data_IF_030111774013
#
_entry.id   IF_030111774013
#
_cell.length_a   1.000
_cell.length_b   1.000
_cell.length_c   1.000
_cell.angle_alpha   90.00
_cell.angle_beta   90.00
_cell.angle_gamma   90.00
#
_symmetry.space_group_name_H-M   'P 1'
#
loop_
_entity.id
_entity.type
_entity.pdbx_description
1 polymer ?
#
# COMPACT_ATOMS: atom_id res chain seq x y z
N UNK A 1 -26.25 -30.05 20.01
CA UNK A 1 -25.04 -28.46 18.76
C UNK A 1 -24.44 -29.29 18.67
N UNK A 2 -23.18 -29.72 19.16
CA UNK A 2 -22.24 -30.37 18.43
C UNK A 2 -22.33 -31.20 16.95
N UNK A 3 -22.80 -32.11 17.32
CA UNK A 3 -23.24 -33.20 16.50
C UNK A 3 -23.89 -32.71 14.99
N UNK A 4 -24.66 -31.88 15.43
CA UNK A 4 -25.49 -30.94 14.62
C UNK A 4 -24.34 -29.83 13.78
N UNK A 5 -23.56 -29.26 14.30
CA UNK A 5 -22.87 -28.50 13.97
C UNK A 5 -21.99 -29.34 12.61
N UNK A 6 -21.47 -30.41 13.38
CA UNK A 6 -20.21 -31.25 12.76
C UNK A 6 -21.20 -31.76 11.09
N UNK A 7 -22.91 -32.09 11.80
CA UNK A 7 -23.16 -32.54 9.63
C UNK A 7 -23.40 -31.63 8.95
N UNK A 8 -23.56 -30.10 9.55
CA UNK A 8 -23.79 -29.06 8.84
C UNK A 8 -22.18 -28.61 8.05
N UNK A 9 -21.09 -28.62 8.98
CA UNK A 9 -20.56 -28.14 8.11
C UNK A 9 -19.82 -29.72 7.10
N UNK A 10 -20.10 -30.80 7.12
CA UNK A 10 -19.79 -31.93 6.52
C UNK A 10 -20.37 -31.86 5.11
N UNK A 11 -22.08 -31.16 5.29
CA UNK A 11 -22.67 -31.34 4.09
C UNK A 11 -22.19 -29.86 3.44
N UNK A 12 -21.51 -28.96 3.85
CA UNK A 12 -21.27 -27.25 3.50
C UNK A 12 -19.59 -28.09 2.77
N UNK A 13 -18.91 -28.67 3.36
CA UNK A 13 -18.01 -28.85 2.76
C UNK A 13 -17.73 -29.38 1.56
N UNK A 14 -18.64 -30.73 1.65
CA UNK A 14 -18.53 -31.24 0.44
C UNK A 14 -19.67 -30.92 -1.18
N UNK A 15 -20.55 -29.87 -0.39
CA UNK A 15 -21.04 -28.90 -1.67
C UNK A 15 -20.26 -28.06 -2.29
N UNK A 16 -19.84 -27.54 -0.97
CA UNK A 16 -18.76 -26.71 -2.00
C UNK A 16 -17.29 -26.94 -2.79
N UNK A 17 -16.80 -28.13 -2.10
CA UNK A 17 -15.99 -29.49 -2.99
C UNK A 17 -16.56 -30.03 -4.26
N UNK A 18 -17.84 -30.33 -4.02
CA UNK A 18 -18.77 -30.75 -5.19
C UNK A 18 -18.58 -29.52 -6.68
N UNK A 19 -18.83 -28.64 -6.08
CA UNK A 19 -19.13 -27.21 -7.10
C UNK A 19 -17.48 -26.52 -7.53
N UNK A 20 -16.33 -27.57 -6.82
CA UNK A 20 -14.92 -26.75 -7.17
C UNK A 20 -14.74 -26.15 -6.46
N UNK A 21 -15.16 -25.47 -5.03
CA UNK A 21 -14.10 -25.06 -4.64
C UNK A 21 -13.55 -25.79 -3.61
N UNK A 22 -12.01 -25.12 -2.95
CA UNK A 22 -11.48 -25.95 -1.68
C UNK A 22 -11.59 -25.38 -0.74
N UNK A 23 -12.05 -26.35 0.82
CA UNK A 23 -12.22 -25.53 1.90
C UNK A 23 -10.83 -26.20 2.96
N UNK A 24 -10.44 -25.15 3.13
CA UNK A 24 -9.39 -25.24 4.27
C UNK A 24 -9.59 -24.75 5.70
N UNK A 25 -8.52 -24.96 6.74
CA UNK A 25 -8.36 -24.18 7.99
C UNK A 25 -6.88 -22.95 7.05
N UNK A 26 -7.04 -22.38 8.05
CA UNK A 26 -5.93 -20.98 8.07
C UNK A 26 -5.00 -21.70 9.34
N UNK A 27 -4.29 -20.74 9.43
CA UNK A 27 -2.72 -20.79 10.72
C UNK A 27 -3.46 -20.37 12.06
N UNK A 28 -4.18 -19.72 11.90
CA UNK A 28 -5.26 -18.53 12.96
C UNK A 28 -6.27 -20.18 13.29
N UNK A 29 -6.53 -21.49 12.73
CA UNK A 29 -7.87 -22.22 13.02
C UNK A 29 -9.05 -22.06 12.27
N UNK A 30 -9.04 -20.42 11.27
CA UNK A 30 -10.31 -20.34 10.75
C UNK A 30 -10.45 -21.06 9.46
N UNK A 31 -11.84 -21.50 9.52
CA UNK A 31 -12.11 -22.21 8.17
C UNK A 31 -12.57 -21.00 7.57
N UNK A 32 -12.09 -21.53 6.01
CA UNK A 32 -12.27 -20.99 4.18
C UNK A 32 -12.50 -21.79 3.84
N UNK A 33 -13.31 -21.28 2.24
CA UNK A 33 -13.23 -21.64 1.10
C UNK A 33 -12.64 -20.63 0.31
N UNK A 34 -11.71 -21.63 -0.48
CA UNK A 34 -11.11 -21.04 -1.79
C UNK A 34 -11.88 -21.09 -3.40
N UNK A 35 -12.57 -19.91 -3.73
CA UNK A 35 -13.23 -20.11 -4.90
C UNK A 35 -12.68 -19.31 -5.79
N UNK A 36 -12.28 -19.43 -7.01
CA UNK A 36 -11.55 -18.76 -8.41
C UNK A 36 -9.85 -17.77 -7.49
N UNK A 37 -9.68 -18.49 -6.63
CA UNK A 37 -8.57 -18.29 -6.30
C UNK A 37 -8.79 -17.25 -5.11
N UNK A 38 -10.05 -17.10 -4.46
CA UNK A 38 -9.75 -15.99 -3.42
C UNK A 38 -10.43 -16.89 -1.89
N UNK A 39 -9.88 -16.68 -0.95
CA UNK A 39 -10.04 -17.76 0.46
C UNK A 39 -11.23 -16.83 0.94
N UNK A 40 -12.37 -17.32 1.03
CA UNK A 40 -13.60 -16.52 1.93
C UNK A 40 -13.43 -17.05 3.44
N UNK A 41 -12.99 -16.84 4.20
CA UNK A 41 -13.54 -17.19 5.82
C UNK A 41 -14.30 -17.18 6.12
N UNK A 42 -14.74 -18.41 7.02
CA UNK A 42 -16.22 -18.40 7.94
C UNK A 42 -15.87 -19.22 8.93
N UNK A 43 -17.45 -18.55 9.44
CA UNK A 43 -17.89 -19.89 11.38
C UNK A 43 -19.48 -20.16 10.96
N UNK A 44 -19.18 -21.06 11.54
CA UNK A 44 -20.48 -21.27 12.32
C UNK A 44 -20.64 -21.67 13.77
N UNK A 45 -21.10 -21.00 14.42
CA UNK A 45 -21.10 -21.20 15.55
C UNK A 45 -22.62 -20.71 16.53
N UNK A 46 -23.17 -21.56 17.43
CA UNK A 46 -24.61 -21.39 18.27
C UNK A 46 -24.36 -19.67 19.33
N UNK A 47 -25.39 -18.75 18.56
CA UNK A 47 -25.48 -18.06 19.05
C UNK A 47 -25.92 -17.55 20.61
N UNK A 48 -25.42 -16.79 21.35
CA UNK A 48 -25.49 -16.67 22.38
C UNK A 48 -27.05 -15.29 22.47
N UNK A 49 -27.57 -15.12 23.77
CA UNK A 49 -28.04 -13.98 24.26
C UNK A 49 -27.72 -13.22 24.92
N UNK A 50 -27.63 -12.27 25.62
CA UNK A 50 -27.62 -11.60 26.92
C UNK A 50 -28.63 -11.51 27.30
N UNK A 51 -28.64 -11.83 28.74
CA UNK A 51 -29.90 -11.59 29.27
C UNK A 51 -29.76 -11.42 30.63
N UNK A 52 -30.39 -10.43 31.29
CA UNK A 52 -30.11 -9.49 32.75
C UNK A 52 -30.92 -10.44 33.69
N UNK A 53 -30.30 -11.53 34.83
CA UNK A 53 -30.95 -12.06 35.70
C UNK A 53 -30.62 -11.30 37.28
N UNK A 54 -31.15 -11.37 38.52
CA UNK A 54 -30.86 -10.69 39.28
C UNK A 54 -29.95 -11.86 40.27
N UNK A 55 -29.13 -10.86 41.14
CA UNK A 55 -27.97 -11.85 41.51
C UNK A 55 -28.42 -12.34 42.71
N UNK A 56 -27.98 -14.15 42.85
CA UNK A 56 -27.88 -14.49 43.74
C UNK A 56 -27.66 -13.82 45.27
N UNK A 57 -28.15 -14.57 45.98
CA UNK A 57 -27.50 -14.01 47.30
C UNK A 57 -26.26 -13.96 47.88
N UNK A 58 -25.68 -15.13 47.46
CA UNK A 58 -23.78 -15.24 47.35
C UNK A 58 -23.34 -13.88 47.27
N UNK A 59 -23.85 -14.20 45.48
CA UNK A 59 -23.40 -12.77 44.63
C UNK A 59 -23.31 -11.26 45.16
N UNK A 60 -24.83 -11.27 46.07
CA UNK A 60 -25.44 -9.90 46.55
C UNK A 60 -23.81 -9.50 47.84
N UNK A 61 -23.73 -10.92 48.39
CA UNK A 61 -22.72 -10.57 49.53
C UNK A 61 -21.30 -9.88 48.97
N UNK A 62 -20.95 -10.58 47.92
CA UNK A 62 -19.46 -10.32 48.07
C UNK A 62 -19.26 -9.60 46.82
N UNK A 63 -20.40 -8.50 46.10
CA UNK A 63 -20.75 -7.95 44.76
C UNK A 63 -20.63 -6.67 44.92
N UNK A 64 -19.38 -5.90 44.11
CA UNK A 64 -19.88 -4.27 44.14
C UNK A 64 -20.83 -3.98 42.73
N UNK A 65 -21.23 -4.60 42.80
CA UNK A 65 -22.24 -4.07 41.18
C UNK A 65 -23.98 -3.76 42.03
N UNK A 66 -24.00 -2.47 42.34
CA UNK A 66 -25.28 -1.93 42.93
C UNK A 66 -26.68 -2.00 42.13
N UNK A 67 -26.68 -2.52 41.14
CA UNK A 67 -27.70 -2.43 40.20
C UNK A 67 -28.54 -3.89 40.54
N UNK A 68 -27.93 -5.14 41.33
CA UNK A 68 -28.91 -5.62 41.84
C UNK A 68 -29.00 -7.07 40.64
N UNK A 69 -28.59 -6.59 39.46
CA UNK A 69 -28.83 -7.33 38.11
C UNK A 69 -27.17 -7.76 37.36
N UNK A 70 -27.58 -8.92 37.45
CA UNK A 70 -26.03 -9.84 36.80
C UNK A 70 -26.48 -10.19 35.01
N UNK A 71 -25.76 -9.10 33.78
CA UNK A 71 -25.42 -9.71 32.95
C UNK A 71 -25.28 -11.19 32.42
N UNK A 72 -25.84 -12.25 31.98
CA UNK A 72 -24.99 -13.47 31.35
C UNK A 72 -25.34 -13.66 30.28
N UNK A 73 -24.68 -14.60 29.26
CA UNK A 73 -24.89 -14.87 27.96
C UNK A 73 -25.21 -16.50 28.39
N UNK A 74 -26.84 -16.68 27.48
CA UNK A 74 -27.40 -17.43 27.49
C UNK A 74 -27.22 -18.70 26.15
N UNK A 75 -26.93 -19.29 25.83
CA UNK A 75 -27.62 -20.32 24.40
C UNK A 75 -28.38 -20.50 24.14
N UNK A 76 -28.83 -19.74 22.83
CA UNK A 76 -30.15 -20.00 22.16
C UNK A 76 -30.35 -21.23 21.67
N UNK A 77 -29.63 -21.85 21.36
CA UNK A 77 -30.17 -23.40 20.41
C UNK A 77 -29.60 -23.17 19.43
N UNK A 78 -29.80 -21.63 18.48
CA UNK A 78 -29.84 -21.40 16.92
C UNK A 78 -28.36 -21.33 16.35
N UNK A 79 -27.87 -21.82 15.28
CA UNK A 79 -26.93 -21.29 14.80
C UNK A 79 -26.93 -19.91 14.10
N UNK A 80 -25.59 -19.25 14.24
CA UNK A 80 -25.12 -18.30 13.17
C UNK A 80 -24.31 -18.86 12.12
N UNK A 81 -24.73 -18.59 11.16
CA UNK A 81 -23.41 -18.75 9.97
C UNK A 81 -23.26 -17.77 9.50
N UNK A 82 -21.57 -16.89 9.87
CA UNK A 82 -21.10 -15.65 9.11
C UNK A 82 -19.88 -15.48 8.57
N UNK A 83 -19.39 -15.55 7.00
CA UNK A 83 -18.92 -15.02 6.44
C UNK A 83 -17.89 -13.88 6.70
N UNK A 84 -16.49 -14.00 7.51
CA UNK A 84 -16.00 -12.81 7.47
C UNK A 84 -15.45 -11.80 6.79
N UNK A 85 -15.18 -11.97 5.88
CA UNK A 85 -14.77 -10.77 4.74
C UNK A 85 -16.06 -10.45 4.43
N UNK A 86 -16.04 -9.13 4.33
CA UNK A 86 -16.85 -8.00 3.44
C UNK A 86 -17.11 -8.49 1.87
N UNK A 87 -18.08 -8.42 1.57
CA UNK A 87 -18.67 -9.63 0.31
C UNK A 87 -19.35 -8.09 -0.34
N UNK A 88 -18.90 -8.44 -1.75
CA UNK A 88 -19.54 -7.05 -2.60
C UNK A 88 -21.10 -7.43 -2.72
N UNK A 89 -21.54 -6.05 -2.96
CA UNK A 89 -22.86 -6.00 -3.55
C UNK A 89 -23.40 -5.96 -2.37
N UNK A 90 -24.51 -6.74 -2.76
CA UNK A 90 -26.15 -6.91 -2.03
C UNK A 90 -25.71 -8.29 -1.52
N UNK A 91 -24.75 -9.27 -1.94
CA UNK A 91 -24.20 -10.38 -1.25
C UNK A 91 -24.47 -10.49 0.23
N UNK A 92 -25.72 -11.47 0.92
CA UNK A 92 -25.45 -11.78 2.32
C UNK A 92 -24.39 -12.41 2.81
N UNK A 93 -24.23 -11.55 4.06
CA UNK A 93 -23.06 -12.35 5.21
C UNK A 93 -23.35 -13.07 6.11
N UNK A 94 -24.67 -13.50 6.54
CA UNK A 94 -25.25 -13.85 7.92
C UNK A 94 -26.55 -14.56 7.60
N UNK A 95 -26.49 -15.52 8.12
CA UNK A 95 -27.45 -16.54 8.10
C UNK A 95 -27.78 -17.21 9.43
N UNK A 96 -28.75 -16.29 10.19
CA UNK A 96 -29.15 -17.06 11.68
C UNK A 96 -30.44 -17.65 11.18
N UNK A 97 -30.41 -18.87 11.83
CA UNK A 97 -30.99 -20.01 12.37
C UNK A 97 -32.24 -19.33 12.81
N UNK A 98 -33.61 -19.48 12.99
CA UNK A 98 -34.85 -19.44 13.35
C UNK A 98 -35.66 -20.70 13.30
N UNK A 99 -36.64 -20.65 14.24
CA UNK A 99 -37.25 -21.98 14.54
C UNK A 99 -38.61 -22.50 12.85
N UNK A 100 -38.86 -21.37 12.09
CA UNK A 100 -38.84 -21.51 10.69
C UNK A 100 -38.21 -21.59 9.42
N UNK A 101 -36.81 -21.26 10.17
CA UNK A 101 -35.84 -21.31 8.80
C UNK A 101 -34.68 -22.01 9.47
N UNK A 102 -34.30 -23.02 9.02
CA UNK A 102 -32.94 -23.93 9.85
C UNK A 102 -32.13 -23.45 8.73
N UNK A 103 -30.72 -23.84 9.37
CA UNK A 103 -29.90 -23.81 8.62
C UNK A 103 -29.36 -24.12 7.37
N UNK A 104 -29.92 -25.85 7.75
CA UNK A 104 -29.82 -26.69 6.90
C UNK A 104 -30.55 -26.43 5.66
N UNK A 105 -32.05 -25.66 5.78
CA UNK A 105 -32.81 -25.02 4.52
C UNK A 105 -31.75 -23.74 3.64
N UNK A 106 -30.46 -22.99 4.05
CA UNK A 106 -29.94 -22.10 4.00
C UNK A 106 -28.81 -22.41 3.11
N UNK A 107 -28.69 -24.01 3.17
CA UNK A 107 -27.17 -24.50 2.99
C UNK A 107 -26.97 -24.43 1.27
N UNK A 108 -28.04 -24.53 0.35
CA UNK A 108 -28.10 -23.91 -0.83
C UNK A 108 -27.65 -22.61 -0.94
N UNK A 109 -28.37 -21.79 -0.45
CA UNK A 109 -28.16 -20.17 -0.38
C UNK A 109 -26.72 -19.82 0.00
N UNK A 110 -26.09 -20.24 0.38
CA UNK A 110 -24.65 -20.28 1.37
C UNK A 110 -24.05 -20.73 0.65
N UNK A 111 -24.21 -21.46 -0.23
CA UNK A 111 -23.16 -22.10 -1.08
C UNK A 111 -23.11 -21.17 -2.64
N UNK A 112 -24.20 -21.10 -2.89
CA UNK A 112 -24.67 -19.72 -4.07
C UNK A 112 -23.79 -18.44 -4.14
N UNK A 113 -23.70 -17.95 -2.61
CA UNK A 113 -23.44 -17.02 -1.99
C UNK A 113 -21.52 -17.01 -2.44
N UNK A 114 -20.94 -18.25 -2.01
CA UNK A 114 -19.40 -18.23 -2.09
C UNK A 114 -19.40 -18.37 -3.83
N UNK A 115 -20.01 -18.73 -4.74
CA UNK A 115 -19.91 -19.31 -5.83
C UNK A 115 -20.17 -17.95 -6.68
N UNK A 116 -21.01 -16.91 -5.92
CA UNK A 116 -20.71 -15.68 -7.08
C UNK A 116 -19.82 -14.38 -5.86
N UNK A 117 -19.37 -14.56 -5.08
CA UNK A 117 -18.62 -13.83 -4.31
C UNK A 117 -17.35 -13.79 -4.68
N UNK A 118 -16.21 -15.47 -4.98
CA UNK A 118 -15.60 -15.90 -5.48
C UNK A 118 -14.71 -14.96 -6.75
N UNK A 119 -15.44 -15.02 -8.00
CA UNK A 119 -15.12 -14.75 -9.20
C UNK A 119 -15.36 -13.07 -9.12
N UNK A 120 -16.20 -12.11 -8.62
CA UNK A 120 -16.59 -10.82 -8.26
C UNK A 120 -15.40 -10.46 -7.66
N UNK A 121 -14.88 -11.14 -6.38
CA UNK A 121 -14.22 -10.96 -5.50
C UNK A 121 -12.33 -10.69 -6.41
N UNK A 122 -12.18 -11.85 -7.16
CA UNK A 122 -10.87 -12.61 -7.85
C UNK A 122 -11.35 -11.33 -9.08
N UNK A 123 -11.71 -10.85 -9.69
CA UNK A 123 -11.77 -9.77 -10.59
C UNK A 123 -11.67 -8.36 -10.12
N UNK A 124 -11.83 -8.09 -9.01
CA UNK A 124 -11.65 -6.65 -7.90
C UNK A 124 -10.28 -7.04 -8.01
N UNK A 125 -9.44 -8.05 -7.64
CA UNK A 125 -8.24 -7.88 -6.68
C UNK A 125 -7.55 -8.03 -8.40
N UNK A 126 -7.89 -8.58 -8.99
CA UNK A 126 -7.11 -8.41 -10.63
C UNK A 126 -7.19 -6.95 -11.16
N UNK A 127 -7.95 -5.87 -11.08
CA UNK A 127 -8.41 -4.82 -11.45
C UNK A 127 -7.41 -3.84 -10.46
N UNK A 128 -7.61 -3.76 -9.34
CA UNK A 128 -6.71 -2.84 -8.14
C UNK A 128 -5.00 -3.25 -8.65
N UNK A 129 -4.82 -4.61 -8.98
CA UNK A 129 -3.20 -4.67 -9.19
C UNK A 129 -2.82 -4.14 -10.32
N UNK A 130 -3.59 -4.34 -11.65
CA UNK A 130 -3.57 -3.80 -12.41
C UNK A 130 -3.60 -1.94 -12.36
N UNK A 131 -4.48 -1.39 -11.75
CA UNK A 131 -4.23 0.03 -11.41
C UNK A 131 -3.55 -0.06 -10.77
N UNK A 132 -2.79 -0.70 -9.77
CA UNK A 132 -1.63 -0.15 -8.92
C UNK A 132 -0.42 -0.34 -10.11
N UNK A 133 -0.03 -1.04 -11.13
CA UNK A 133 0.67 -1.12 -11.84
C UNK A 133 0.74 0.18 -12.55
N UNK A 134 -0.40 0.36 -13.22
CA UNK A 134 -0.26 1.44 -14.16
C UNK A 134 0.06 2.88 -13.18
N UNK A 135 -0.41 2.79 -12.02
CA UNK A 135 0.19 4.33 -11.55
C UNK A 135 1.28 3.89 -10.87
N UNK A 136 1.89 2.96 -10.40
CA UNK A 136 3.24 2.78 -9.79
C UNK A 136 4.30 2.76 -11.45
N UNK A 137 4.11 2.76 -12.31
CA UNK A 137 4.91 3.08 -13.62
C UNK A 137 4.60 4.58 -14.04
N UNK A 138 3.50 5.19 -14.02
CA UNK A 138 3.24 6.26 -14.52
C UNK A 138 3.93 7.17 -13.24
N UNK A 139 4.00 7.10 -11.92
CA UNK A 139 4.99 7.63 -10.66
C UNK A 139 6.36 7.83 -11.37
N UNK A 140 6.76 6.44 -11.58
CA UNK A 140 8.20 6.29 -12.09
C UNK A 140 8.70 6.80 -12.91
N UNK A 141 7.57 7.24 -14.16
CA UNK A 141 8.23 7.67 -14.91
C UNK A 141 8.11 9.28 -14.31
N UNK A 142 7.22 9.57 -14.06
CA UNK A 142 7.01 11.32 -13.43
C UNK A 142 8.34 11.47 -12.29
N UNK A 143 8.60 10.62 -12.01
CA UNK A 143 9.86 10.74 -10.96
C UNK A 143 10.64 10.68 -12.03
N UNK A 144 11.29 9.77 -12.72
CA UNK A 144 12.32 9.89 -13.43
C UNK A 144 12.80 11.28 -14.59
N UNK A 145 11.50 11.75 -15.41
CA UNK A 145 11.56 13.00 -15.61
C UNK A 145 12.15 14.45 -14.85
N UNK A 146 11.18 14.00 -14.11
CA UNK A 146 11.71 15.11 -12.68
C UNK A 146 13.02 15.72 -12.68
N UNK A 147 13.41 14.15 -12.17
CA UNK A 147 14.89 14.14 -11.97
C UNK A 147 15.82 14.36 -12.80
N UNK A 148 15.62 13.96 -14.33
CA UNK A 148 16.87 14.40 -15.49
C UNK A 148 16.38 16.09 -15.80
N UNK A 149 15.06 16.27 -15.39
CA UNK A 149 15.01 18.36 -15.83
C UNK A 149 15.73 18.57 -14.54
N UNK A 150 15.53 18.10 -13.25
CA UNK A 150 16.19 19.00 -12.57
C UNK A 150 17.85 18.42 -12.40
N UNK A 151 18.39 17.49 -13.13
CA UNK A 151 20.17 17.32 -13.95
C UNK A 151 20.42 18.38 -14.69
N UNK A 152 19.52 18.72 -15.67
CA UNK A 152 19.35 19.39 -16.61
C UNK A 152 19.52 21.16 -15.92
N UNK A 153 18.45 21.40 -15.00
CA UNK A 153 18.68 22.68 -14.49
C UNK A 153 20.28 22.63 -13.89
N UNK A 154 20.87 21.91 -12.90
CA UNK A 154 22.02 21.70 -12.39
C UNK A 154 23.03 22.47 -13.12
N UNK A 155 23.00 21.64 -14.79
CA UNK A 155 23.77 21.99 -15.65
C UNK A 155 23.45 23.32 -16.23
N UNK A 156 22.57 23.86 -16.43
CA UNK A 156 22.45 25.22 -17.14
C UNK A 156 22.39 26.20 -16.00
N UNK A 157 22.58 25.90 -14.44
CA UNK A 157 23.18 27.26 -13.73
C UNK A 157 24.66 27.12 -13.70
N UNK A 158 25.28 25.42 -13.66
CA UNK A 158 26.58 25.69 -13.68
C UNK A 158 27.32 26.33 -15.09
N UNK A 159 26.62 26.16 -16.10
CA UNK A 159 27.01 27.12 -17.26
C UNK A 159 26.87 28.70 -17.22
N UNK A 160 25.12 29.04 -16.73
CA UNK A 160 25.31 30.51 -16.27
C UNK A 160 26.47 31.48 -15.02
N UNK A 161 26.73 30.66 -13.96
CA UNK A 161 27.55 31.05 -12.85
C UNK A 161 29.08 31.31 -13.84
N UNK A 162 29.99 30.11 -15.01
CA UNK A 162 30.50 30.16 -15.74
C UNK A 162 30.60 31.44 -16.85
N UNK A 163 29.25 31.86 -17.15
CA UNK A 163 29.15 32.82 -17.68
C UNK A 163 29.24 34.14 -17.26
N UNK A 164 28.70 34.24 -16.00
CA UNK A 164 28.82 35.25 -15.12
C UNK A 164 30.31 35.86 -14.94
N UNK A 165 31.32 34.59 -14.05
CA UNK A 165 32.43 34.59 -14.14
C UNK A 165 33.16 34.65 -15.41
N UNK A 166 32.72 34.42 -16.38
CA UNK A 166 33.70 35.22 -17.58
C UNK A 166 33.55 36.55 -17.73
N UNK A 167 32.35 37.28 -17.49
CA UNK A 167 32.11 38.74 -17.95
C UNK A 167 32.94 39.31 -16.79
N UNK A 168 32.74 38.77 -15.67
CA UNK A 168 33.77 39.69 -14.57
C UNK A 168 34.94 39.60 -14.79
N UNK A 169 35.95 38.33 -15.15
CA UNK A 169 37.31 38.24 -15.78
C UNK A 169 37.11 39.36 -16.88
N UNK A 170 36.77 39.27 -17.85
CA UNK A 170 36.91 40.41 -19.40
C UNK A 170 36.82 41.23 -18.32
N UNK A 171 36.22 41.91 -17.31
CA UNK A 171 35.66 43.52 -17.55
C UNK A 171 36.89 43.68 -16.13
N UNK A 172 38.14 42.57 -15.41
CA UNK A 172 39.40 42.80 -14.69
C UNK A 172 40.42 43.14 -15.75
N UNK A 173 40.05 42.66 -16.88
CA UNK A 173 40.92 42.66 -17.92
C UNK A 173 40.98 43.83 -18.33
N UNK A 174 39.73 44.48 -18.79
CA UNK A 174 39.89 46.32 -19.19
C UNK A 174 40.24 47.35 -18.00
N UNK A 175 40.40 47.28 -16.72
CA UNK A 175 40.66 47.86 -15.58
C UNK A 175 42.13 48.09 -16.04
N UNK A 176 42.67 49.23 -16.09
CA UNK A 176 44.12 49.71 -16.26
C UNK A 176 44.50 49.45 -15.29
N UNK A 177 45.99 48.39 -15.60
CA UNK A 177 46.50 47.41 -13.90
C UNK A 177 48.43 48.57 -14.18
N UNK A 178 48.97 48.99 -12.79
CA UNK A 178 49.89 49.42 -12.81
C UNK A 178 50.65 48.45 -13.42
N UNK A 179 51.71 48.78 -14.51
CA UNK A 179 53.03 47.66 -14.78
C UNK A 179 53.36 47.52 -14.18
N UNK A 180 53.96 46.19 -13.60
CA UNK A 180 54.82 45.42 -12.88
C UNK A 180 54.43 45.32 -11.65
N UNK A 181 52.67 45.14 -11.89
CA UNK A 181 51.79 44.93 -10.43
C UNK A 181 52.13 43.33 -9.80
N UNK A 182 52.61 43.04 -8.78
CA UNK A 182 52.87 41.66 -8.35
C UNK A 182 51.66 41.27 -7.40
N UNK A 183 51.01 40.06 -7.46
CA UNK A 183 50.26 39.49 -6.54
C UNK A 183 50.92 38.17 -5.87
N UNK A 184 51.58 38.22 -5.03
CA UNK A 184 52.12 36.81 -3.87
C UNK A 184 53.45 36.62 -5.11
N UNK A 185 53.93 37.77 -5.99
CA UNK A 185 55.10 37.30 -6.18
C UNK A 185 54.70 36.94 -7.74
N UNK A 186 53.37 37.08 -8.38
CA UNK A 186 52.83 36.60 -9.66
C UNK A 186 52.67 37.78 -10.11
N UNK A 187 52.78 37.87 -11.53
CA UNK A 187 51.97 38.75 -12.41
C UNK A 187 50.90 39.04 -12.20
N UNK A 188 50.01 39.75 -12.50
CA UNK A 188 48.35 40.22 -12.67
C UNK A 188 47.55 39.09 -14.05
N UNK A 189 48.70 39.20 -14.87
CA UNK A 189 48.16 38.50 -15.96
C UNK A 189 48.54 36.65 -15.80
N UNK A 190 49.49 36.03 -14.95
CA UNK A 190 49.37 34.85 -14.54
C UNK A 190 48.46 34.62 -14.41
N UNK A 191 47.66 35.25 -12.83
CA UNK A 191 46.32 35.12 -12.61
C UNK A 191 45.13 35.34 -12.89
N UNK A 192 45.04 36.14 -14.17
CA UNK A 192 43.81 36.05 -15.56
C UNK A 192 44.08 35.27 -16.38
N UNK A 193 45.18 34.31 -16.63
CA UNK A 193 45.20 33.00 -17.39
C UNK A 193 44.64 31.94 -16.46
N UNK A 194 45.23 31.92 -15.05
CA UNK A 194 44.98 31.08 -13.97
C UNK A 194 43.15 30.97 -14.28
N UNK A 195 42.49 31.64 -13.99
CA UNK A 195 40.97 32.14 -13.55
C UNK A 195 40.68 31.57 -15.26
N UNK A 196 40.95 31.91 -16.33
CA UNK A 196 40.21 31.56 -17.76
C UNK A 196 40.71 30.09 -17.79
N UNK A 197 41.58 29.39 -17.78
CA UNK A 197 42.14 28.02 -17.88
C UNK A 197 40.92 27.27 -16.58
N UNK A 198 40.51 27.56 -15.40
CA UNK A 198 39.95 27.14 -14.71
C UNK A 198 38.39 27.32 -15.24
N UNK A 199 37.71 28.66 -15.66
CA UNK A 199 36.73 28.80 -16.46
C UNK A 199 36.41 27.74 -17.02
N UNK A 200 37.56 27.71 -18.17
CA UNK A 200 37.11 26.31 -19.57
C UNK A 200 36.76 25.05 -19.00
N UNK A 201 37.86 24.69 -17.78
CA UNK A 201 38.08 23.49 -17.22
C UNK A 201 36.39 22.97 -16.63
N UNK A 202 35.58 23.53 -16.07
CA UNK A 202 34.17 23.36 -15.63
C UNK A 202 33.11 23.94 -16.29
N UNK A 203 32.93 24.62 -17.77
CA UNK A 203 32.25 24.96 -18.63
C UNK A 203 31.76 23.91 -18.88
N UNK A 204 30.66 23.73 -19.04
CA UNK A 204 29.71 22.11 -19.08
C UNK A 204 29.57 22.45 -21.05
N UNK A 205 29.68 23.19 -21.59
CA UNK A 205 29.43 23.17 -22.64
C UNK A 205 30.56 22.31 -23.55
N UNK A 206 31.72 22.79 -23.10
CA UNK A 206 33.36 22.44 -23.42
C UNK A 206 33.45 20.72 -23.10
N UNK A 207 32.42 20.48 -22.72
CA UNK A 207 32.75 18.73 -22.26
C UNK A 207 31.66 18.34 -23.67
N UNK A 208 30.89 19.04 -24.66
CA UNK A 208 30.17 18.54 -25.71
C UNK A 208 29.06 18.28 -24.99
N UNK A 209 27.73 18.89 -26.21
CA UNK A 209 26.26 18.16 -26.53
C UNK A 209 26.00 16.67 -26.01
N UNK A 210 26.82 15.79 -26.31
CA UNK A 210 26.75 13.76 -26.14
C UNK A 210 26.66 14.16 -24.56
N UNK A 211 28.11 14.57 -23.86
CA UNK A 211 27.93 14.39 -22.83
C UNK A 211 26.90 14.86 -21.76
N UNK A 212 26.79 16.04 -22.12
CA UNK A 212 25.63 16.47 -21.19
C UNK A 212 23.99 15.33 -21.54
N UNK A 213 23.81 15.13 -21.82
CA UNK A 213 22.89 14.27 -22.44
C UNK A 213 22.70 13.24 -22.14
N UNK A 214 24.42 12.84 -22.30
CA UNK A 214 24.59 10.94 -21.61
C UNK A 214 24.47 11.16 -19.79
N UNK A 215 24.94 11.95 -19.39
CA UNK A 215 24.73 12.45 -18.28
C UNK A 215 23.36 12.66 -17.34
N UNK A 216 22.35 12.95 -18.48
CA UNK A 216 20.95 13.59 -18.03
C UNK A 216 20.32 12.10 -18.41
N UNK A 217 20.79 11.15 -19.29
CA UNK A 217 20.16 10.06 -19.73
C UNK A 217 20.63 8.74 -18.53
N UNK A 218 21.35 9.10 -17.82
CA UNK A 218 21.90 8.25 -17.35
C UNK A 218 21.34 8.19 -15.51
N UNK A 219 20.70 9.47 -15.06
CA UNK A 219 19.84 9.40 -13.74
C UNK A 219 18.79 8.75 -14.25
N UNK A 220 18.37 8.18 -12.86
CA UNK A 220 17.33 7.12 -12.85
C UNK A 220 16.40 7.87 -11.70
N UNK A 221 15.25 7.05 -11.16
CA UNK A 221 14.08 7.50 -10.77
C UNK A 221 14.56 7.45 -9.42
N UNK A 222 15.49 7.25 -8.88
CA UNK A 222 15.95 6.87 -7.41
C UNK A 222 17.69 7.79 -7.14
N UNK A 223 18.24 8.85 -8.05
CA UNK A 223 19.52 9.35 -8.31
C UNK A 223 18.84 10.14 -7.24
N UNK A 224 17.98 11.22 -6.90
CA UNK A 224 17.91 11.92 -5.75
C UNK A 224 17.01 11.51 -5.09
N UNK A 225 17.26 11.56 -3.61
CA UNK A 225 16.22 11.45 -2.38
C UNK A 225 16.10 12.52 -1.96
N UNK A 226 14.70 12.84 -1.96
CA UNK A 226 13.52 13.72 -1.44
C UNK A 226 14.33 13.62 0.46
#
# INVERSE_FOLDING_TARGET
MERRRHRLLDALFKELERQGARVGENDRRELYAEVSGERLEFELREKYKQVRRPLTAEELKWGGNKSGMRQELQPTGCFLFTMKRYLPGSLRREWLERDDAPIEDRLAEIVATFLVAGPIMAEDRRQREEQARREEQQRQRLKLDRNRWRRFAEIAKAWDEVGTARRFLQALKEVDQPSGMLVEGKPVSEWLDWAEGKLKAVDPIEQGIAAIFEDIANIKYWTYHD
#
